data_IF_942998114380
#
_entry.id   IF_942998114380
#
_cell.length_a   1.000
_cell.length_b   1.000
_cell.length_c   1.000
_cell.angle_alpha   90.00
_cell.angle_beta   90.00
_cell.angle_gamma   90.00
#
_symmetry.space_group_name_H-M   'P 1'
#
loop_
_entity.id
_entity.type
_entity.pdbx_description
1 polymer ?
#
# COMPACT_ATOMS: atom_id res chain seq x y z
N UNK A 1 50.99 24.00 -28.76
CA UNK A 1 50.34 22.54 -27.30
C UNK A 1 49.46 23.16 -27.65
N UNK A 2 48.02 22.53 -28.07
CA UNK A 2 47.40 22.70 -27.16
C UNK A 2 46.35 21.88 -26.61
N UNK A 3 46.12 21.71 -25.55
CA UNK A 3 45.49 20.77 -24.74
C UNK A 3 44.11 21.32 -24.53
N UNK A 4 43.15 20.33 -25.23
CA UNK A 4 41.65 20.13 -25.39
C UNK A 4 40.94 19.41 -23.93
N UNK A 5 40.92 20.20 -23.05
CA UNK A 5 40.20 19.23 -21.83
C UNK A 5 38.97 18.75 -22.32
N UNK A 6 38.29 17.17 -22.38
CA UNK A 6 37.36 17.02 -22.69
C UNK A 6 36.85 16.52 -21.44
N UNK A 7 35.83 17.64 -20.87
CA UNK A 7 34.88 17.19 -19.85
C UNK A 7 34.01 16.50 -20.46
N UNK A 8 33.79 14.80 -19.47
CA UNK A 8 32.95 14.19 -19.54
C UNK A 8 31.82 14.54 -18.45
N UNK A 9 30.95 15.03 -19.28
CA UNK A 9 29.58 15.47 -18.03
C UNK A 9 29.20 13.92 -18.47
N UNK A 10 29.23 13.49 -16.64
CA UNK A 10 27.69 12.36 -16.05
C UNK A 10 26.62 12.83 -16.09
N UNK A 11 25.68 12.12 -16.73
CA UNK A 11 24.56 12.70 -16.46
C UNK A 11 24.20 11.37 -15.78
N UNK A 12 23.49 11.99 -14.50
CA UNK A 12 23.15 10.93 -13.41
C UNK A 12 21.69 11.06 -13.64
N UNK A 13 21.04 10.48 -14.62
CA UNK A 13 19.51 10.02 -14.65
C UNK A 13 18.67 9.45 -13.07
N UNK A 14 18.77 10.66 -12.45
CA UNK A 14 17.82 10.00 -11.06
C UNK A 14 16.50 9.57 -11.37
N UNK A 15 15.97 8.12 -12.11
CA UNK A 15 15.11 7.73 -12.13
C UNK A 15 14.60 7.63 -10.70
N UNK A 16 13.45 9.00 -10.21
CA UNK A 16 12.05 8.89 -9.07
C UNK A 16 11.51 7.52 -9.40
N UNK A 17 11.80 6.71 -8.82
CA UNK A 17 10.77 5.31 -9.27
C UNK A 17 10.13 5.66 -8.10
N UNK A 18 8.85 6.37 -8.47
CA UNK A 18 7.48 6.66 -7.41
C UNK A 18 7.12 5.30 -7.27
N UNK A 19 7.43 4.57 -5.88
CA UNK A 19 6.59 3.09 -5.50
C UNK A 19 5.74 3.78 -5.04
N UNK A 20 4.60 3.76 -5.71
CA UNK A 20 3.19 3.73 -5.82
C UNK A 20 2.64 2.18 -4.82
N UNK A 21 1.66 1.95 -4.00
CA UNK A 21 1.30 1.44 -3.80
C UNK A 21 0.87 -0.34 -4.80
N UNK A 22 0.65 0.48 -5.76
CA UNK A 22 0.25 -0.58 -6.90
C UNK A 22 1.73 0.25 -7.62
N UNK A 23 2.21 -0.79 -8.54
CA UNK A 23 3.01 -0.75 -9.45
C UNK A 23 2.59 -1.78 -10.80
N UNK A 24 2.25 -0.68 -11.85
CA UNK A 24 1.71 -0.76 -13.13
C UNK A 24 3.18 -1.49 -13.92
N UNK A 25 3.05 -2.46 -14.07
CA UNK A 25 4.46 -2.78 -15.17
C UNK A 25 4.41 -3.04 -16.96
N UNK A 26 3.13 -3.52 -16.86
CA UNK A 26 3.17 -4.40 -18.61
C UNK A 26 1.72 -3.00 -18.95
N UNK A 27 1.53 -2.14 -19.92
CA UNK A 27 0.92 -1.59 -20.35
C UNK A 27 -0.50 -2.07 -20.78
N UNK A 28 -0.74 -3.31 -20.65
CA UNK A 28 -1.65 -4.46 -20.78
C UNK A 28 -2.21 -4.50 -19.54
N UNK A 29 -2.00 -4.23 -18.63
CA UNK A 29 -2.66 -4.01 -17.50
C UNK A 29 -3.37 -2.62 -16.91
N UNK A 30 -4.33 -2.53 -16.42
CA UNK A 30 -4.62 -1.07 -16.30
C UNK A 30 -5.37 -1.11 -15.20
N UNK A 31 -6.08 0.13 -14.36
CA UNK A 31 -6.62 -0.02 -13.43
C UNK A 31 -6.54 -0.70 -11.66
N UNK A 32 -5.31 -1.44 -11.78
CA UNK A 32 -4.86 -2.11 -10.75
C UNK A 32 -5.38 -1.57 -9.27
N UNK A 33 -5.96 -2.04 -8.74
CA UNK A 33 -6.66 -1.63 -7.53
C UNK A 33 -6.69 -2.66 -6.12
N UNK A 34 -6.43 -2.36 -5.47
CA UNK A 34 -6.25 -3.34 -4.50
C UNK A 34 -6.64 -2.67 -2.67
N UNK A 35 -7.85 -3.38 -2.61
CA UNK A 35 -9.13 -2.67 -1.35
C UNK A 35 -9.10 -3.19 0.02
N UNK A 36 -9.49 -2.85 0.85
CA UNK A 36 -10.26 -3.54 1.60
C UNK A 36 -11.52 -4.03 1.66
N UNK A 37 -12.72 -3.97 2.87
CA UNK A 37 -14.00 -3.40 2.61
C UNK A 37 -14.33 -2.71 1.21
N UNK A 38 -13.99 -1.20 1.35
CA UNK A 38 -14.68 -0.40 0.53
C UNK A 38 -13.48 -0.39 -0.57
N UNK A 39 -13.29 0.67 -1.59
CA UNK A 39 -12.11 1.26 -2.21
C UNK A 39 -11.22 2.03 -1.76
N UNK A 40 -12.09 2.69 -0.74
CA UNK A 40 -11.49 3.64 0.02
C UNK A 40 -10.75 3.61 0.98
N UNK A 41 -11.06 1.80 1.67
CA UNK A 41 -9.81 1.65 2.81
C UNK A 41 -8.76 0.95 2.40
N UNK A 42 -7.79 1.17 3.21
CA UNK A 42 -6.35 0.55 2.94
C UNK A 42 -6.56 -1.21 2.53
N UNK A 43 -6.04 -1.64 2.27
CA UNK A 43 -6.16 -2.97 2.05
C UNK A 43 -5.50 -4.22 2.80
N UNK A 44 -6.07 -4.26 3.92
CA UNK A 44 -5.70 -4.67 4.99
C UNK A 44 -6.99 -6.30 5.27
N UNK A 45 -6.31 -7.19 5.25
CA UNK A 45 -6.90 -9.06 5.62
C UNK A 45 -6.44 -8.87 6.96
N UNK A 46 -7.67 -9.14 7.75
CA UNK A 46 -7.90 -9.65 9.11
C UNK A 46 -7.68 -10.94 8.94
N UNK A 47 -6.51 -11.33 9.60
CA UNK A 47 -5.98 -13.24 9.27
C UNK A 47 -7.23 -13.99 9.76
N UNK A 48 -7.64 -15.30 9.14
CA UNK A 48 -8.65 -15.95 9.49
C UNK A 48 -10.09 -15.44 8.46
N UNK A 49 -10.47 -14.28 8.78
CA UNK A 49 -12.00 -13.43 8.71
C UNK A 49 -12.00 -12.52 7.91
N UNK A 50 -10.65 -11.98 7.31
CA UNK A 50 -11.33 -10.51 6.42
C UNK A 50 -10.66 -10.91 4.88
N UNK A 51 -10.90 -9.96 3.93
CA UNK A 51 -10.89 -10.45 2.48
C UNK A 51 -10.16 -8.69 2.41
N UNK A 52 -9.61 -8.82 1.23
CA UNK A 52 -9.09 -7.76 0.40
C UNK A 52 -9.39 -8.31 -1.44
N UNK A 53 -9.92 -7.26 -1.98
CA UNK A 53 -10.13 -7.35 -3.56
C UNK A 53 -9.24 -6.65 -3.88
N UNK A 54 -8.91 -7.59 -4.91
CA UNK A 54 -8.00 -7.16 -6.01
C UNK A 54 -8.50 -6.81 -7.36
N UNK A 55 -8.40 -5.65 -8.05
CA UNK A 55 -9.10 -5.73 -9.16
C UNK A 55 -8.33 -5.10 -10.58
N UNK A 56 -8.37 -5.62 -11.57
CA UNK A 56 -7.54 -4.67 -12.76
C UNK A 56 -8.13 -4.96 -14.21
N UNK A 57 -7.93 -4.46 -14.98
CA UNK A 57 -8.33 -5.17 -16.33
C UNK A 57 -7.04 -5.07 -17.13
N UNK A 58 -7.69 -6.08 -17.98
CA UNK A 58 -6.95 -6.67 -19.14
C UNK A 58 -7.08 -5.96 -20.75
N UNK A 59 -5.98 -5.46 -21.59
CA UNK A 59 -6.55 -4.63 -22.65
C UNK A 59 -5.88 -6.05 -24.16
N UNK A 60 -5.83 -7.47 -23.92
CA UNK A 60 -5.77 -8.44 -24.34
C UNK A 60 -7.10 -8.35 -25.24
N UNK A 61 -6.84 -9.07 -26.28
CA UNK A 61 -7.89 -9.92 -27.26
C UNK A 61 -8.69 -11.07 -27.08
N UNK A 62 -7.85 -11.71 -26.54
CA UNK A 62 -8.22 -12.64 -25.80
C UNK A 62 -7.53 -13.45 -24.45
N UNK A 63 -8.62 -13.78 -23.51
CA UNK A 63 -8.10 -13.50 -22.07
C UNK A 63 -6.96 -14.29 -21.71
N UNK A 64 -5.83 -13.88 -21.08
CA UNK A 64 -4.86 -14.69 -20.81
C UNK A 64 -4.71 -15.54 -19.86
N UNK A 65 -3.33 -16.32 -19.76
CA UNK A 65 -2.74 -17.48 -18.35
C UNK A 65 -2.79 -16.69 -17.22
N UNK A 66 -3.54 -16.26 -16.23
CA UNK A 66 -2.94 -14.83 -15.30
C UNK A 66 -3.12 -16.11 -14.18
N UNK A 67 -2.34 -15.81 -12.99
CA UNK A 67 -1.26 -16.21 -12.23
C UNK A 67 -1.22 -14.92 -10.85
N UNK A 68 -1.72 -15.52 -9.62
CA UNK A 68 -1.55 -14.05 -8.63
C UNK A 68 -0.30 -15.04 -7.68
N UNK A 69 0.72 -14.52 -7.71
CA UNK A 69 2.22 -14.43 -6.67
C UNK A 69 1.79 -13.79 -5.53
N UNK A 70 1.77 -14.13 -4.24
CA UNK A 70 2.01 -13.60 -3.10
C UNK A 70 3.61 -13.63 -2.18
N UNK A 71 3.84 -12.78 -1.85
CA UNK A 71 5.47 -12.43 -1.30
C UNK A 71 5.17 -11.93 0.18
N UNK A 72 5.44 -12.79 0.96
CA UNK A 72 5.40 -11.81 2.30
C UNK A 72 6.85 -11.33 2.35
N UNK A 73 6.89 -10.16 3.10
CA UNK A 73 7.51 -9.35 2.99
C UNK A 73 7.90 -9.23 4.24
N UNK A 74 9.14 -8.54 4.50
CA UNK A 74 9.27 -7.95 5.86
C UNK A 74 9.19 -6.14 6.52
N UNK A 75 9.33 -5.83 7.58
CA UNK A 75 8.81 -4.45 7.84
C UNK A 75 9.37 -3.13 7.02
N UNK A 76 10.15 -3.65 6.28
CA UNK A 76 11.08 -2.59 5.01
C UNK A 76 10.33 -3.10 3.20
N UNK A 77 9.46 -4.08 3.30
CA UNK A 77 8.94 -4.58 2.11
C UNK A 77 9.91 -5.17 1.28
N UNK A 78 10.70 -5.77 2.02
CA UNK A 78 11.67 -6.84 1.22
C UNK A 78 10.98 -8.30 1.37
N UNK A 79 11.49 -8.90 0.44
CA UNK A 79 10.74 -10.37 0.15
C UNK A 79 11.57 -11.23 1.54
N UNK A 80 10.79 -11.77 2.37
CA UNK A 80 11.28 -12.63 3.47
C UNK A 80 12.07 -13.35 2.98
N UNK A 81 13.34 -13.85 3.27
CA UNK A 81 14.62 -14.53 2.72
C UNK A 81 14.26 -15.97 3.50
N UNK A 82 13.36 -16.62 3.34
CA UNK A 82 12.87 -18.36 4.16
C UNK A 82 11.79 -18.75 3.72
N UNK A 83 11.94 -20.05 2.71
CA UNK A 83 11.17 -20.68 2.17
C UNK A 83 9.94 -21.06 2.45
N UNK A 84 10.29 -21.16 4.23
CA UNK A 84 9.06 -21.84 5.24
C UNK A 84 8.04 -20.41 4.93
N UNK A 85 8.63 -19.53 5.28
CA UNK A 85 7.34 -18.28 4.85
C UNK A 85 6.95 -18.08 3.54
N UNK A 86 7.85 -18.03 2.44
CA UNK A 86 7.55 -17.56 1.14
C UNK A 86 7.91 -19.40 0.81
N UNK A 87 6.48 -20.08 0.55
CA UNK A 87 6.49 -21.15 0.00
C UNK A 87 5.51 -21.34 -1.36
N UNK A 88 6.56 -21.76 -2.14
CA UNK A 88 6.01 -20.88 -3.67
C UNK A 88 4.81 -21.99 -3.87
N UNK A 89 4.46 -23.04 -3.27
CA UNK A 89 3.23 -23.86 -3.80
C UNK A 89 2.34 -23.44 -2.69
N UNK A 90 1.58 -22.72 -2.13
CA UNK A 90 1.12 -21.92 -1.24
C UNK A 90 0.44 -20.65 -1.42
N UNK A 91 1.67 -19.83 -1.80
CA UNK A 91 1.88 -18.57 -1.90
C UNK A 91 1.17 -18.04 -3.52
N UNK A 92 0.73 -19.05 -4.35
CA UNK A 92 0.39 -18.95 -5.53
C UNK A 92 -1.07 -19.62 -5.83
N UNK A 93 -2.16 -18.44 -6.70
CA UNK A 93 -3.14 -18.93 -7.60
C UNK A 93 -3.21 -20.33 -8.18
N UNK A 94 -3.91 -21.17 -7.73
CA UNK A 94 -4.04 -22.60 -8.87
C UNK A 94 -5.57 -22.13 -9.74
N UNK A 95 -5.35 -22.63 -11.10
CA UNK A 95 -6.30 -22.47 -11.86
C UNK A 95 -6.18 -21.37 -12.08
N UNK A 96 -7.88 -21.10 -13.38
CA UNK A 96 -8.03 -19.64 -14.28
C UNK A 96 -8.57 -19.04 -12.94
N UNK A 97 -8.26 -17.54 -13.32
CA UNK A 97 -8.77 -16.46 -12.86
C UNK A 97 -9.78 -16.55 -12.76
N UNK A 98 -11.13 -15.83 -12.57
CA UNK A 98 -12.46 -15.15 -12.73
C UNK A 98 -12.35 -14.33 -13.39
N UNK A 99 -12.96 -13.72 -14.56
CA UNK A 99 -12.96 -12.32 -15.20
C UNK A 99 -14.44 -12.44 -15.72
N UNK A 100 -14.89 -11.27 -16.28
CA UNK A 100 -15.71 -10.31 -17.29
C UNK A 100 -15.47 -9.71 -18.07
N UNK A 101 -15.72 -10.30 -19.55
CA UNK A 101 -15.33 -9.84 -20.91
C UNK A 101 -15.52 -7.89 -20.99
N UNK A 102 -15.51 -7.30 -21.25
CA UNK A 102 -15.61 -6.01 -21.75
C UNK A 102 -16.93 -5.38 -22.35
N UNK A 103 -18.13 -5.10 -21.81
CA UNK A 103 -19.25 -4.85 -22.57
C UNK A 103 -18.77 -4.50 -23.45
N UNK A 104 -20.00 -4.46 -24.56
CA UNK A 104 -20.01 -4.31 -25.96
C UNK A 104 -19.97 -2.89 -26.19
N UNK A 105 -19.01 -1.94 -26.82
CA UNK A 105 -18.70 -0.79 -27.19
C UNK A 105 -17.78 0.46 -25.99
N UNK A 106 -16.84 -0.62 -25.36
CA UNK A 106 -15.85 -0.57 -24.49
C UNK A 106 -14.76 -1.19 -25.17
N UNK A 107 -13.69 0.01 -25.69
CA UNK A 107 -12.50 -0.40 -26.18
C UNK A 107 -11.25 -0.09 -25.38
N UNK A 108 -11.36 0.49 -24.28
CA UNK A 108 -10.35 0.63 -23.45
C UNK A 108 -9.62 -0.71 -22.92
N UNK A 109 -10.49 -1.83 -22.89
CA UNK A 109 -9.56 -3.40 -22.40
C UNK A 109 -10.68 -4.52 -22.50
N UNK A 110 -9.97 -5.59 -22.60
CA UNK A 110 -10.95 -6.36 -22.90
C UNK A 110 -11.81 -7.42 -21.81
N UNK A 111 -11.02 -7.48 -21.11
CA UNK A 111 -11.12 -8.30 -19.50
C UNK A 111 -11.36 -7.73 -18.10
N UNK A 112 -11.88 -7.98 -17.54
CA UNK A 112 -12.07 -7.33 -16.16
C UNK A 112 -11.91 -8.58 -14.93
N UNK A 113 -10.67 -8.23 -14.12
CA UNK A 113 -10.69 -9.08 -13.22
C UNK A 113 -11.08 -8.87 -11.98
N UNK A 114 -11.74 -9.38 -11.18
CA UNK A 114 -11.98 -8.76 -9.55
C UNK A 114 -11.89 -9.98 -8.47
N UNK A 115 -10.83 -10.59 -7.96
CA UNK A 115 -10.68 -11.34 -7.03
C UNK A 115 -10.30 -11.07 -5.72
N UNK A 116 -11.29 -11.88 -4.90
CA UNK A 116 -11.43 -12.05 -3.69
C UNK A 116 -10.30 -12.57 -2.96
N UNK A 117 -9.48 -12.09 -2.06
CA UNK A 117 -8.59 -12.91 -1.53
C UNK A 117 -8.67 -12.76 0.06
N UNK A 118 -8.76 -14.35 0.67
CA UNK A 118 -7.94 -15.53 -0.12
C UNK A 118 -8.75 -16.52 -0.88
N UNK A 119 -9.97 -15.90 -0.80
CA UNK A 119 -11.17 -16.96 -1.07
C UNK A 119 -11.31 -17.65 -2.58
N UNK A 120 -10.29 -17.15 -3.92
CA UNK A 120 -9.76 -17.83 -5.17
C UNK A 120 -8.65 -18.04 -5.45
N UNK A 121 -8.02 -19.12 -5.95
CA UNK A 121 -8.15 -21.07 -5.30
C UNK A 121 -6.89 -21.18 -5.40
N UNK A 122 -6.64 -21.15 -3.62
CA UNK A 122 -5.47 -22.09 -3.03
C UNK A 122 -5.73 -22.27 -1.46
N UNK A 123 -4.77 -23.68 -1.45
CA UNK A 123 -5.62 -23.67 -0.08
C UNK A 123 -4.43 -23.42 0.95
N UNK A 124 -5.27 -22.30 1.92
CA UNK A 124 -4.73 -22.47 3.51
C UNK A 124 -4.78 -20.53 3.32
N UNK A 125 -5.19 -20.09 4.24
CA UNK A 125 -5.09 -18.54 4.93
C UNK A 125 -3.86 -18.72 5.35
N UNK A 126 -3.48 -17.12 4.92
CA UNK A 126 -2.08 -16.94 5.08
C UNK A 126 -1.96 -17.20 6.14
N UNK A 127 -0.77 -18.19 6.50
CA UNK A 127 -0.26 -18.89 8.15
C UNK A 127 0.48 -17.34 8.83
N UNK A 128 0.98 -16.99 7.72
CA UNK A 128 1.83 -15.50 8.99
C UNK A 128 1.28 -13.96 8.23
N UNK A 129 1.04 -13.25 9.70
CA UNK A 129 0.48 -11.75 9.37
C UNK A 129 1.85 -11.49 9.27
N UNK A 130 1.64 -9.72 8.62
CA UNK A 130 2.28 -8.90 8.09
C UNK A 130 2.56 -8.62 6.67
N UNK A 131 3.64 -7.75 5.99
CA UNK A 131 3.25 -7.36 5.19
C UNK A 131 3.44 -8.20 3.45
N UNK A 132 2.44 -8.07 2.89
CA UNK A 132 2.36 -8.85 1.69
C UNK A 132 2.16 -8.34 0.27
N UNK A 133 3.14 -8.62 -1.05
CA UNK A 133 3.07 -8.31 -2.42
C UNK A 133 2.44 -9.08 -3.00
N UNK A 134 1.20 -8.82 -3.92
CA UNK A 134 0.82 -9.72 -4.52
C UNK A 134 1.63 -9.32 -6.48
N UNK A 135 1.79 -10.57 -6.44
CA UNK A 135 2.14 -10.24 -8.60
C UNK A 135 1.52 -10.73 -9.20
N UNK A 136 1.15 -10.03 -9.94
CA UNK A 136 0.02 -10.45 -11.70
C UNK A 136 0.78 -10.86 -12.77
N UNK A 137 1.17 -12.50 -12.83
CA UNK A 137 2.11 -12.85 -13.63
C UNK A 137 1.01 -13.47 -14.78
N UNK A 138 1.71 -13.15 -16.33
CA UNK A 138 1.26 -13.75 -17.16
C UNK A 138 1.91 -15.36 -17.53
N UNK A 139 1.25 -15.99 -17.25
CA UNK A 139 2.13 -17.90 -16.86
C UNK A 139 2.78 -18.34 -18.48
N UNK A 140 2.01 -17.55 -19.83
CA UNK A 140 1.92 -18.11 -21.27
C UNK A 140 3.40 -17.67 -21.84
N UNK A 141 3.48 -16.04 -21.62
CA UNK A 141 4.86 -15.14 -21.88
C UNK A 141 5.67 -15.03 -21.14
N UNK A 142 5.38 -15.40 -19.40
CA UNK A 142 5.98 -15.92 -18.22
C UNK A 142 6.28 -13.99 -17.99
N UNK A 143 5.53 -13.47 -18.12
CA UNK A 143 5.72 -11.64 -18.12
C UNK A 143 4.72 -11.24 -16.35
N UNK A 144 5.99 -10.70 -15.51
CA UNK A 144 4.77 -9.58 -14.64
C UNK A 144 4.41 -8.60 -15.11
N UNK A 145 3.32 -8.48 -15.00
CA UNK A 145 2.43 -7.45 -15.43
C UNK A 145 2.00 -6.31 -14.04
N UNK A 146 1.97 -6.61 -13.27
CA UNK A 146 1.88 -5.63 -12.23
C UNK A 146 2.05 -6.73 -10.41
N UNK A 147 2.02 -5.43 -9.85
CA UNK A 147 2.32 -5.77 -8.42
C UNK A 147 1.25 -4.76 -7.41
N UNK A 148 1.03 -5.62 -6.24
CA UNK A 148 0.08 -4.50 -5.14
C UNK A 148 0.78 -4.92 -3.88
N UNK A 149 0.69 -4.12 -3.32
CA UNK A 149 0.58 -4.16 -1.61
C UNK A 149 -0.24 -4.13 -0.91
N UNK A 150 -0.35 -5.36 0.41
CA UNK A 150 -0.97 -5.24 1.06
C UNK A 150 -0.71 -5.80 2.51
N UNK A 151 -1.39 -5.93 4.00
CA UNK A 151 -1.29 -6.29 5.05
C UNK A 151 -2.01 -7.75 5.08
N UNK A 152 -1.42 -8.70 5.87
CA UNK A 152 -2.38 -9.40 6.78
C UNK A 152 -1.83 -9.10 8.19
N UNK A 153 -3.02 -9.03 8.96
CA UNK A 153 -3.07 -8.37 10.51
C UNK A 153 -4.01 -9.49 11.86
N UNK A 154 -3.11 -9.55 12.32
CA UNK A 154 -3.84 -10.30 13.63
C UNK A 154 -4.38 -9.10 14.72
N UNK A 155 -5.65 -9.10 14.75
CA UNK A 155 -6.42 -8.39 15.79
C UNK A 155 -5.89 -8.40 17.02
N UNK A 156 -4.88 -8.99 17.63
CA UNK A 156 -3.67 -8.67 19.31
C UNK A 156 -4.35 -7.48 20.03
N UNK A 157 -4.29 -6.16 19.21
CA UNK A 157 -4.80 -4.96 20.02
C UNK A 157 -5.54 -4.26 19.53
N UNK A 158 -5.86 -3.26 19.92
CA UNK A 158 -7.33 -2.70 19.37
C UNK A 158 -6.25 -1.42 19.66
N UNK A 159 -5.30 -0.45 18.68
CA UNK A 159 -4.72 1.11 18.67
C UNK A 159 -6.16 1.79 18.36
N UNK A 160 -5.94 3.03 19.16
CA UNK A 160 -6.13 4.56 18.80
C UNK A 160 -5.69 5.41 18.22
N UNK A 161 -5.67 5.35 17.33
CA UNK A 161 -5.18 6.95 16.71
C UNK A 161 -5.49 8.19 17.17
N UNK A 162 -4.98 9.18 17.49
CA UNK A 162 -5.46 10.45 17.46
C UNK A 162 -4.09 11.40 16.90
N UNK A 163 -5.34 12.89 16.06
CA UNK A 163 -4.37 13.51 15.38
C UNK A 163 -4.97 15.32 15.76
N UNK A 164 -3.48 15.76 16.21
CA UNK A 164 -4.47 17.17 16.87
C UNK A 164 -3.33 18.10 16.17
N UNK A 165 -3.77 19.26 15.92
CA UNK A 165 -2.88 20.55 15.20
C UNK A 165 -2.22 20.41 16.52
N UNK A 166 -0.95 21.30 16.61
CA UNK A 166 0.10 22.41 17.21
C UNK A 166 0.74 23.28 16.57
N UNK A 167 1.02 24.44 17.46
CA UNK A 167 1.97 25.63 16.81
C UNK A 167 3.46 25.29 16.97
N UNK A 168 4.09 25.06 15.70
CA UNK A 168 5.94 25.00 15.83
C UNK A 168 6.06 26.53 16.45
N UNK A 169 6.74 26.60 17.83
CA UNK A 169 7.30 27.88 18.53
C UNK A 169 8.47 28.32 17.42
N UNK A 170 9.38 27.48 16.53
CA UNK A 170 10.44 27.96 16.12
C UNK A 170 10.15 28.69 14.27
N UNK A 171 8.77 28.25 14.01
CA UNK A 171 8.36 28.57 12.89
C UNK A 171 7.33 30.32 12.85
N UNK A 172 7.18 30.70 11.66
CA UNK A 172 6.36 31.69 11.87
C UNK A 172 5.33 31.61 10.93
N UNK A 173 3.91 32.20 11.32
CA UNK A 173 2.29 31.98 10.62
C UNK A 173 2.29 32.67 9.45
N UNK A 174 2.06 31.52 8.23
CA UNK A 174 1.24 30.19 8.61
C UNK A 174 1.96 29.27 8.44
N UNK A 175 3.37 29.20 8.31
CA UNK A 175 3.55 27.78 8.92
C UNK A 175 4.07 27.32 9.98
N UNK A 176 3.65 27.64 10.88
CA UNK A 176 4.07 27.39 12.15
C UNK A 176 2.96 26.36 12.15
N UNK A 177 2.21 25.67 11.49
CA UNK A 177 0.80 24.88 12.00
C UNK A 177 1.52 23.63 11.49
N UNK A 178 1.84 22.64 12.45
CA UNK A 178 1.88 21.63 12.76
C UNK A 178 1.11 20.04 13.21
N UNK A 179 1.11 18.90 12.78
CA UNK A 179 0.03 17.69 13.81
C UNK A 179 1.05 17.02 14.27
N UNK A 180 0.76 17.15 15.32
CA UNK A 180 0.94 15.63 16.24
C UNK A 180 0.17 14.26 16.20
N UNK A 181 0.79 13.33 15.87
CA UNK A 181 -0.06 12.11 15.78
C UNK A 181 0.35 11.14 16.60
N UNK A 182 -0.59 10.51 17.08
CA UNK A 182 -0.19 9.62 18.62
C UNK A 182 -1.57 8.26 18.06
N UNK A 183 -0.49 7.08 18.55
CA UNK A 183 -0.96 5.99 18.50
C UNK A 183 -1.15 5.51 19.91
N UNK A 184 -1.84 4.91 20.74
CA UNK A 184 -2.42 3.57 21.90
C UNK A 184 -2.79 2.84 21.71
N UNK A 185 -2.46 1.80 22.36
CA UNK A 185 -3.25 0.56 22.75
C UNK A 185 -2.71 -0.07 24.60
N UNK A 186 -3.94 -0.97 24.78
CA UNK A 186 -3.62 -1.61 25.89
C UNK A 186 -3.16 -3.27 25.21
N UNK A 187 -1.68 -3.36 26.09
CA UNK A 187 -1.48 -5.07 25.88
C UNK A 187 -2.28 -6.26 26.88
N UNK A 188 -2.45 -7.04 26.09
CA UNK A 188 -3.21 -8.12 26.88
C UNK A 188 -3.00 -8.46 28.14
N UNK A 189 -3.34 -8.85 29.46
CA UNK A 189 -2.82 -9.64 30.39
C UNK A 189 -2.40 -10.85 29.93
N UNK A 190 -1.57 -11.10 30.86
CA UNK A 190 -0.97 -12.71 30.39
C UNK A 190 -1.77 -13.90 30.44
N UNK A 191 -2.83 -13.96 31.70
CA UNK A 191 -4.05 -14.72 31.87
C UNK A 191 -5.01 -14.56 30.57
N UNK A 192 -5.00 -13.79 29.43
CA UNK A 192 -6.33 -13.58 28.57
C UNK A 192 -6.39 -15.19 27.78
N UNK A 193 -7.33 -15.84 27.66
CA UNK A 193 -7.68 -16.44 26.89
C UNK A 193 -7.29 -16.37 25.52
N UNK A 194 -6.99 -15.20 25.01
CA UNK A 194 -6.88 -14.41 23.86
C UNK A 194 -5.77 -14.51 22.93
N UNK A 195 -4.66 -15.19 23.50
CA UNK A 195 -3.03 -15.76 22.96
C UNK A 195 -2.10 -15.91 23.62
N UNK A 196 -0.53 -15.47 23.21
CA UNK A 196 0.38 -15.68 23.39
C UNK A 196 0.64 -14.16 24.73
N UNK A 197 1.54 -14.45 25.71
CA UNK A 197 2.06 -13.49 26.83
C UNK A 197 3.03 -12.32 26.07
N UNK A 198 2.11 -11.09 25.85
CA UNK A 198 2.95 -10.29 25.48
C UNK A 198 3.43 -9.17 26.48
N UNK A 199 4.99 -9.09 26.16
CA UNK A 199 5.85 -7.73 27.15
C UNK A 199 5.52 -6.95 26.05
N UNK A 200 5.58 -5.54 26.89
CA UNK A 200 6.06 -4.05 26.48
C UNK A 200 6.86 -3.58 25.03
N UNK A 201 7.94 -4.87 25.19
CA UNK A 201 9.35 -4.72 24.54
C UNK A 201 9.36 -5.32 23.12
N UNK A 202 8.20 -6.07 23.26
CA UNK A 202 7.54 -7.23 22.36
C UNK A 202 6.81 -5.80 20.92
N UNK A 203 6.51 -5.06 21.58
CA UNK A 203 6.09 -3.67 20.35
C UNK A 203 7.18 -2.62 20.14
N UNK A 204 8.05 -2.78 19.34
CA UNK A 204 8.67 -2.05 19.15
C UNK A 204 8.58 -0.76 18.60
N UNK A 205 7.68 -1.07 17.29
CA UNK A 205 8.05 -0.41 15.92
C UNK A 205 6.05 0.03 15.41
N UNK A 206 5.60 1.42 15.02
CA UNK A 206 4.66 1.83 14.92
C UNK A 206 4.94 2.39 13.40
N UNK A 207 4.26 1.79 12.44
CA UNK A 207 4.06 2.43 10.75
C UNK A 207 3.01 3.13 11.07
N UNK A 208 2.77 4.12 10.35
CA UNK A 208 1.48 5.38 10.15
C UNK A 208 1.73 5.43 8.55
N UNK A 209 0.19 5.39 8.03
CA UNK A 209 0.16 5.90 6.60
C UNK A 209 -0.59 7.13 6.40
N UNK A 210 -0.53 8.15 5.41
CA UNK A 210 -1.56 8.86 5.36
C UNK A 210 -1.98 8.60 3.74
N UNK A 211 -3.04 8.85 4.12
CA UNK A 211 -3.77 8.64 2.21
C UNK A 211 -3.59 7.71 1.69
N UNK A 212 -3.25 6.07 2.32
CA UNK A 212 -3.17 5.32 1.68
C UNK A 212 -1.68 5.65 0.75
N UNK A 213 -0.50 6.09 1.25
CA UNK A 213 0.75 6.04 0.48
C UNK A 213 1.39 4.61 1.80
N UNK A 214 1.57 3.72 1.11
CA UNK A 214 1.84 2.46 1.69
C UNK A 214 3.67 2.60 1.79
N UNK A 215 4.00 3.21 0.51
CA UNK A 215 5.64 3.23 0.81
C UNK A 215 6.01 4.28 1.33
N UNK A 216 5.43 4.96 1.41
CA UNK A 216 5.47 6.70 2.79
C UNK A 216 4.85 6.62 3.67
N UNK A 217 5.56 6.51 4.76
CA UNK A 217 4.65 6.01 5.97
C UNK A 217 5.86 7.36 6.81
N UNK A 218 5.11 7.12 8.00
CA UNK A 218 5.92 7.87 9.34
C UNK A 218 6.48 6.68 10.41
N UNK A 219 7.73 6.38 10.72
CA UNK A 219 7.75 5.13 11.38
C UNK A 219 7.86 5.81 12.74
N UNK A 220 7.43 5.22 13.38
CA UNK A 220 8.01 5.41 15.42
C UNK A 220 8.69 4.07 15.44
N UNK A 221 9.93 3.88 16.15
CA UNK A 221 10.91 2.83 16.65
C UNK A 221 11.06 3.47 18.03
N UNK A 222 11.36 2.05 19.04
CA UNK A 222 11.35 2.35 20.27
C UNK A 222 12.59 2.72 20.27
N UNK A 223 13.68 2.52 19.66
CA UNK A 223 14.77 2.32 19.64
C UNK A 223 16.05 3.33 18.73
N UNK A 224 14.84 3.69 18.08
CA UNK A 224 15.13 5.44 17.18
C UNK A 224 15.13 6.66 18.15
N UNK A 225 16.02 7.72 17.76
CA UNK A 225 16.66 8.67 18.81
C UNK A 225 16.47 9.97 17.77
N UNK A 226 15.02 9.72 16.92
CA UNK A 226 14.68 11.00 16.51
C UNK A 226 13.83 11.91 17.12
N UNK A 227 14.43 12.91 17.47
CA UNK A 227 13.67 14.05 18.35
C UNK A 227 12.15 14.44 18.15
N UNK A 228 11.79 14.33 16.72
CA UNK A 228 10.32 13.90 16.82
C UNK A 228 9.19 12.95 17.09
N UNK A 229 10.07 11.75 17.22
CA UNK A 229 9.72 10.69 17.94
C UNK A 229 9.76 10.18 18.76
N UNK A 230 7.86 9.24 19.68
CA UNK A 230 8.46 9.41 21.16
C UNK A 230 7.72 8.05 21.82
N UNK A 231 8.23 6.96 22.42
CA UNK A 231 7.21 5.79 22.93
C UNK A 231 6.93 6.25 24.91
N UNK A 232 5.95 6.03 25.26
CA UNK A 232 5.63 6.44 26.35
C UNK A 232 5.12 5.03 26.94
N UNK A 233 5.32 4.51 28.07
CA UNK A 233 4.49 3.40 28.79
C UNK A 233 5.58 2.15 28.80
N UNK A 234 6.36 1.84 28.29
CA UNK A 234 7.07 1.21 28.66
C UNK A 234 7.51 0.54 29.95
N UNK A 235 7.05 -0.84 30.02
CA UNK A 235 7.12 -1.45 31.35
C UNK A 235 5.84 -1.27 31.75
N UNK A 236 4.74 -0.61 31.10
CA UNK A 236 3.47 -0.82 31.56
C UNK A 236 2.45 -1.36 30.63
N UNK A 237 1.11 -1.98 30.88
CA UNK A 237 -0.01 -2.48 29.86
C UNK A 237 -0.29 -1.34 28.82
N UNK A 238 -0.01 -0.38 29.10
CA UNK A 238 -0.75 0.84 27.81
C UNK A 238 1.14 1.31 27.34
N UNK A 239 1.26 1.23 25.46
CA UNK A 239 1.95 1.87 25.11
C UNK A 239 1.67 2.81 24.81
N UNK A 240 1.77 4.33 23.98
CA UNK A 240 1.84 5.37 23.05
C UNK A 240 3.35 5.41 22.47
N UNK A 241 2.92 5.45 20.99
CA UNK A 241 3.79 5.79 20.04
C UNK A 241 3.28 7.25 19.55
N UNK A 242 4.29 8.57 19.15
CA UNK A 242 3.99 9.90 19.20
C UNK A 242 4.65 10.33 18.18
N UNK A 243 4.38 10.89 17.47
CA UNK A 243 5.40 11.93 15.93
C UNK A 243 4.91 13.18 16.62
N UNK A 244 5.60 14.24 16.63
CA UNK A 244 5.65 15.42 16.08
C UNK A 244 5.62 16.08 15.24
N UNK A 245 5.71 17.39 14.80
CA UNK A 245 6.29 17.99 13.65
C UNK A 245 5.38 17.20 12.36
N UNK A 246 4.52 16.69 12.22
CA UNK A 246 3.83 16.37 11.09
C UNK A 246 3.31 17.29 10.30
N UNK A 247 3.91 17.81 9.12
CA UNK A 247 3.42 19.00 8.17
C UNK A 247 1.84 18.49 7.83
N UNK A 248 1.25 19.77 7.60
CA UNK A 248 0.04 19.10 6.74
C UNK A 248 0.04 19.62 5.07
N UNK A 249 -0.50 19.06 4.67
CA UNK A 249 -0.73 18.67 3.22
C UNK A 249 -2.00 19.52 2.91
N UNK A 250 -2.00 19.73 1.47
CA UNK A 250 -3.15 20.01 0.74
C UNK A 250 -4.01 19.05 0.17
N UNK A 251 -5.19 19.25 0.06
CA UNK A 251 -6.69 18.28 -0.53
C UNK A 251 -5.90 17.52 -1.70
N UNK A 252 -6.51 16.44 -2.18
CA UNK A 252 -6.04 15.68 -3.60
C UNK A 252 -6.79 16.93 -4.67
N UNK A 253 -6.18 17.31 -5.64
CA UNK A 253 -7.58 17.72 -7.33
C UNK A 253 -7.67 16.45 -7.47
N UNK A 254 -8.95 16.76 -7.50
CA UNK A 254 -10.54 16.06 -8.18
C UNK A 254 -10.90 15.86 -9.57
N UNK A 255 -10.58 15.11 -10.75
CA UNK A 255 -11.30 15.50 -12.22
C UNK A 255 -12.10 14.31 -12.56
N UNK A 256 -13.33 14.77 -12.57
CA UNK A 256 -14.21 13.85 -12.80
C UNK A 256 -14.99 13.60 -14.08
N UNK A 257 -15.08 12.79 -14.60
CA UNK A 257 -14.92 12.30 -16.55
C UNK A 257 -16.53 11.32 -16.73
N UNK A 258 -17.13 11.38 -15.51
CA UNK A 258 -18.38 10.68 -15.97
C UNK A 258 -19.11 10.96 -16.74
N UNK A 259 -19.27 12.84 -16.80
CA UNK A 259 -20.65 12.80 -18.11
C UNK A 259 -19.83 12.63 -18.83
N UNK A 260 -20.33 12.10 -20.29
CA UNK A 260 -19.73 11.57 -21.44
C UNK A 260 -20.61 12.61 -22.25
N UNK A 261 -21.46 13.68 -22.19
CA UNK A 261 -21.91 14.92 -22.92
C UNK A 261 -20.60 15.49 -22.93
N UNK A 262 -20.01 16.29 -21.90
CA UNK A 262 -19.17 17.28 -21.03
C UNK A 262 -17.55 16.46 -21.84
N UNK A 263 -17.67 15.30 -21.47
CA UNK A 263 -16.05 14.55 -22.01
C UNK A 263 -16.54 12.88 -22.90
N UNK A 264 -16.61 13.69 -24.10
CA UNK A 264 -16.91 11.96 -24.94
C UNK A 264 -15.71 11.42 -25.24
N UNK A 265 -16.20 10.04 -25.44
CA UNK A 265 -14.84 8.96 -25.99
C UNK A 265 -14.00 9.44 -27.34
N UNK A 266 -12.57 9.00 -26.43
CA UNK A 266 -11.84 9.26 -27.47
C UNK A 266 -11.46 11.13 -28.47
N UNK A 267 -11.84 12.00 -27.07
CA UNK A 267 -11.27 13.16 -26.82
C UNK A 267 -10.91 13.36 -25.79
N UNK A 268 -9.43 14.17 -25.95
CA UNK A 268 -8.83 15.10 -25.07
C UNK A 268 -9.26 15.33 -23.66
N UNK A 269 -9.81 15.49 -22.48
CA UNK A 269 -10.73 16.28 -22.00
C UNK A 269 -10.02 17.10 -21.56
N UNK A 270 -11.11 18.61 -21.88
CA UNK A 270 -10.93 19.48 -21.70
C UNK A 270 -11.53 20.62 -20.18
N UNK A 271 -10.40 20.92 -19.91
CA UNK A 271 -10.68 21.87 -18.35
C UNK A 271 -11.97 23.41 -18.56
N UNK A 272 -12.70 22.99 -18.10
CA UNK A 272 -14.02 23.69 -18.32
C UNK A 272 -14.47 24.21 -17.05
N UNK A 273 -14.17 25.64 -16.49
CA UNK A 273 -14.18 26.26 -15.13
C UNK A 273 -13.33 25.94 -14.57
N UNK A 274 -11.86 27.06 -14.09
CA UNK A 274 -11.06 26.93 -13.11
C UNK A 274 -11.20 27.26 -11.90
N UNK A 275 -10.33 26.34 -10.67
CA UNK A 275 -9.93 26.68 -9.55
C UNK A 275 -8.76 26.19 -9.42
N UNK A 276 -7.66 26.48 -10.68
CA UNK A 276 -6.34 27.65 -10.09
C UNK A 276 -6.71 29.24 -10.30
N UNK A 277 -7.87 29.44 -9.43
CA UNK A 277 -8.06 30.46 -9.06
C UNK A 277 -8.33 30.81 -7.47
#
# INVERSE_FOLDING_TARGET
MIRTGIVLGVVIFLAIVGATAQEILSPRLKGLRLYGSSEADLPILKQRSGTVTLEFDITDSAPPNLQLIFVHCDRNWMPTQTPFVNDEVRLKTRGELPFVPAPHGVHGYGYQYRILIPEYPSPGTFTFSGNYIVEIMDQDINQLLGRARFFVVESLVKPEMRVTNRRDPGASSPWNQVNQISVSFRIPPQDSSAGPAFFSTDFGIVDIYRNREVTRRWRIDSDDRDANTFVDGLGTSRLRFRIDNVFPGNEYRVFDIRNVDQYPQDRPARLRGGADV
#
